data_IF_625111762437
#
_entry.id   IF_625111762437
#
_cell.length_a   1.000
_cell.length_b   1.000
_cell.length_c   1.000
_cell.angle_alpha   90.00
_cell.angle_beta   90.00
_cell.angle_gamma   90.00
#
_symmetry.space_group_name_H-M   'P 1'
#
loop_
_entity.id
_entity.type
_entity.pdbx_description
1 polymer ?
#
# COMPACT_ATOMS: atom_id res chain seq x y z
N UNK A 1 -10.45 22.89 -10.50
CA UNK A 1 -9.24 23.47 -9.21
C UNK A 1 -8.55 22.41 -9.50
N UNK A 2 -7.40 21.93 -10.59
CA UNK A 2 -6.50 21.30 -10.43
C UNK A 2 -5.35 21.09 -9.11
N UNK A 3 -5.57 19.65 -8.43
CA UNK A 3 -4.90 19.52 -7.01
C UNK A 3 -3.75 19.00 -7.25
N UNK A 4 -2.59 18.95 -6.67
CA UNK A 4 -1.21 18.96 -6.84
C UNK A 4 -1.24 17.24 -6.67
N UNK A 5 -1.04 16.46 -7.53
CA UNK A 5 0.03 15.34 -7.60
C UNK A 5 0.25 14.93 -5.93
N UNK A 6 -0.04 14.72 -4.82
CA UNK A 6 1.17 14.48 -3.85
C UNK A 6 1.71 12.92 -4.00
N UNK A 7 2.80 12.87 -4.63
CA UNK A 7 3.42 11.86 -5.30
C UNK A 7 4.76 11.68 -3.78
N UNK A 8 4.17 10.67 -2.81
CA UNK A 8 5.43 9.90 -2.47
C UNK A 8 6.68 9.00 -2.96
N UNK A 9 7.82 9.65 -2.22
CA UNK A 9 9.12 8.75 -2.97
C UNK A 9 9.16 7.84 -1.25
N UNK A 10 9.64 6.60 -1.39
CA UNK A 10 10.20 5.83 -0.59
C UNK A 10 10.91 5.18 -1.34
N UNK A 11 12.63 5.80 -0.55
CA UNK A 11 13.84 4.92 -0.70
C UNK A 11 14.03 4.20 -0.17
N UNK A 12 14.25 2.72 -0.29
CA UNK A 12 14.74 1.55 0.18
C UNK A 12 13.18 0.77 -0.03
N UNK A 13 13.14 -0.20 -0.97
CA UNK A 13 11.87 -0.73 -0.82
C UNK A 13 12.12 -1.96 0.07
N UNK A 14 13.13 -2.39 0.87
CA UNK A 14 13.27 -3.53 1.70
C UNK A 14 14.10 -3.45 2.48
N UNK A 15 13.58 -4.61 3.75
CA UNK A 15 14.73 -3.88 4.99
C UNK A 15 14.44 -5.31 5.61
N UNK A 16 15.77 -5.61 5.93
CA UNK A 16 15.76 -7.03 7.28
C UNK A 16 14.58 -8.51 6.16
N UNK A 17 14.71 -8.66 5.08
CA UNK A 17 14.18 -9.85 4.59
C UNK A 17 12.85 -9.68 4.04
N UNK A 18 12.56 -8.16 4.41
CA UNK A 18 10.91 -8.15 3.77
C UNK A 18 11.04 -7.01 3.12
N UNK A 19 10.03 -6.79 1.85
CA UNK A 19 9.41 -5.97 0.98
C UNK A 19 8.91 -5.61 1.15
N UNK A 20 8.57 -3.84 0.91
CA UNK A 20 7.23 -2.80 0.84
C UNK A 20 6.90 -2.91 -0.84
N UNK A 21 5.68 -4.19 -0.73
CA UNK A 21 4.34 -3.87 -2.34
C UNK A 21 3.77 -2.70 -2.26
N UNK A 22 4.37 -1.71 -3.00
CA UNK A 22 3.79 -0.34 -3.20
C UNK A 22 3.16 -0.48 -4.94
N UNK A 23 3.15 -1.74 -5.23
CA UNK A 23 1.99 -1.89 -6.26
C UNK A 23 0.91 -2.87 -5.49
N UNK A 24 0.71 -2.68 -4.48
CA UNK A 24 -0.57 -3.19 -4.33
C UNK A 24 -0.42 -2.28 -2.88
N UNK A 25 -0.65 -0.69 -2.93
CA UNK A 25 -0.47 -0.04 -1.82
C UNK A 25 -2.10 0.47 -2.26
N UNK A 26 -3.04 0.25 -1.35
CA UNK A 26 -4.15 0.75 -0.74
C UNK A 26 -4.44 2.33 -0.53
N UNK A 27 -5.35 2.89 -0.74
CA UNK A 27 -5.95 3.83 -0.11
C UNK A 27 -7.20 4.21 0.37
N UNK A 28 -7.20 4.04 1.59
CA UNK A 28 -8.20 3.31 2.67
C UNK A 28 -8.59 4.52 3.92
N UNK A 29 -10.31 4.82 4.29
CA UNK A 29 -10.65 5.71 4.99
C UNK A 29 -9.86 5.71 6.30
N UNK A 30 -9.48 6.48 7.06
CA UNK A 30 -9.04 6.42 8.13
C UNK A 30 -9.80 6.06 9.40
N UNK A 31 -11.26 6.33 9.37
CA UNK A 31 -12.24 6.62 10.07
C UNK A 31 -13.05 4.93 9.95
N UNK A 32 -12.85 4.16 9.07
CA UNK A 32 -13.11 2.43 9.08
C UNK A 32 -11.82 2.07 9.56
N UNK A 33 -10.52 2.13 9.05
CA UNK A 33 -9.44 1.80 10.11
C UNK A 33 -9.20 2.18 11.30
N UNK A 34 -9.46 3.18 11.88
CA UNK A 34 -9.36 3.12 13.42
C UNK A 34 -11.01 2.10 13.99
N UNK A 35 -11.91 2.05 13.40
CA UNK A 35 -13.05 1.40 14.41
C UNK A 35 -13.25 0.30 13.93
N UNK A 36 -12.88 -0.50 12.81
CA UNK A 36 -12.84 -2.00 12.54
C UNK A 36 -11.27 -2.36 12.47
N UNK A 37 -9.97 -1.84 12.23
CA UNK A 37 -9.05 -2.05 11.73
C UNK A 37 -8.90 -3.13 10.68
N UNK A 38 -7.72 -3.32 9.65
CA UNK A 38 -7.23 -3.31 8.67
C UNK A 38 -8.34 -4.40 7.73
N UNK A 39 -7.67 -6.09 8.62
CA UNK A 39 -8.11 -6.99 8.20
C UNK A 39 -9.68 -7.20 8.15
N UNK A 40 -10.61 -6.17 9.04
CA UNK A 40 -11.98 -6.27 8.37
C UNK A 40 -12.05 -4.95 7.18
N UNK A 41 -11.50 -4.06 7.10
CA UNK A 41 -11.38 -2.80 5.80
C UNK A 41 -11.42 -3.66 4.69
N UNK A 42 -10.44 -4.68 4.79
CA UNK A 42 -10.22 -5.82 3.58
C UNK A 42 -11.07 -6.42 3.16
N UNK A 43 -11.79 -6.85 4.30
CA UNK A 43 -12.68 -7.92 3.90
C UNK A 43 -14.18 -7.57 3.69
N UNK A 44 -14.19 -6.68 4.10
CA UNK A 44 -15.68 -5.36 4.02
C UNK A 44 -15.02 -5.43 2.12
N UNK A 45 -14.22 -4.64 1.82
CA UNK A 45 -13.62 -4.41 0.45
C UNK A 45 -13.77 -5.61 -0.46
N UNK A 46 -13.60 -6.54 -0.19
CA UNK A 46 -13.52 -7.57 -0.60
C UNK A 46 -11.85 -7.78 -1.41
N UNK A 47 -11.42 -7.05 -0.46
CA UNK A 47 -9.66 -7.30 -1.23
C UNK A 47 -8.79 -8.68 -0.74
N UNK A 48 -8.59 -9.33 -1.80
CA UNK A 48 -7.82 -10.41 -1.82
C UNK A 48 -6.17 -10.29 -1.80
N UNK A 49 -5.84 -10.86 -0.82
CA UNK A 49 -4.04 -10.38 -1.15
C UNK A 49 -3.53 -11.82 -1.91
N UNK A 50 -2.76 -11.95 -2.85
CA UNK A 50 -2.20 -13.01 -3.84
C UNK A 50 -1.63 -13.55 -3.27
N UNK A 51 -1.51 -12.88 -2.24
CA UNK A 51 0.27 -13.99 -1.12
C UNK A 51 0.00 -13.16 0.37
N UNK A 52 0.96 -13.68 1.00
CA UNK A 52 0.51 -13.66 2.59
C UNK A 52 1.24 -12.27 3.30
N UNK A 53 0.30 -11.01 3.66
CA UNK A 53 1.26 -10.02 3.70
C UNK A 53 1.08 -9.94 5.48
N UNK A 54 2.43 -9.48 5.55
CA UNK A 54 2.70 -9.91 7.31
C UNK A 54 2.66 -8.89 7.88
N UNK A 55 2.51 -7.61 7.42
CA UNK A 55 1.61 -6.11 8.08
C UNK A 55 1.28 -4.84 7.21
N UNK A 56 0.97 -4.42 7.72
CA UNK A 56 0.64 -3.21 6.90
C UNK A 56 0.87 -1.74 7.28
N UNK A 57 1.57 -1.19 6.38
CA UNK A 57 2.12 0.29 7.47
C UNK A 57 1.19 1.50 6.33
N UNK A 58 1.07 2.29 7.59
CA UNK A 58 0.57 3.44 7.19
C UNK A 58 1.39 4.69 6.82
N UNK A 59 1.53 4.94 5.43
CA UNK A 59 2.86 5.75 5.08
C UNK A 59 2.70 7.05 4.24
N UNK A 60 1.48 7.45 4.33
CA UNK A 60 0.64 9.05 4.14
C UNK A 60 -0.77 9.09 4.25
N UNK A 61 -0.84 10.16 5.09
CA UNK A 61 -2.38 10.86 5.12
C UNK A 61 -2.79 11.93 4.63
N UNK A 62 -4.19 11.82 3.73
CA UNK A 62 -4.49 13.28 2.56
C UNK A 62 -6.12 12.85 3.60
N UNK A 63 -6.31 13.96 3.67
CA UNK A 63 -7.90 14.31 4.35
C UNK A 63 -8.48 13.29 5.01
N UNK A 64 -8.82 12.52 4.95
CA UNK A 64 -9.80 11.18 5.57
C UNK A 64 -9.29 10.02 5.03
N UNK A 65 -8.13 10.42 4.67
CA UNK A 65 -7.78 8.90 3.61
C UNK A 65 -6.43 8.29 3.93
N UNK A 66 -5.70 7.61 3.92
CA UNK A 66 -4.59 6.86 4.38
C UNK A 66 -3.77 5.81 3.24
N UNK A 67 -2.78 6.27 2.69
CA UNK A 67 -1.92 5.21 2.23
C UNK A 67 -1.49 4.17 2.64
N UNK A 68 -2.09 2.71 3.40
CA UNK A 68 -1.47 1.64 3.51
C UNK A 68 -0.85 1.09 2.95
N UNK A 69 0.60 0.64 3.15
CA UNK A 69 1.40 -0.07 2.20
C UNK A 69 1.71 -1.49 2.68
N UNK A 70 1.40 -2.91 1.81
CA UNK A 70 1.40 -3.94 2.44
C UNK A 70 3.21 -4.62 2.54
N UNK A 71 3.47 -4.93 3.92
CA UNK A 71 4.74 -5.56 3.79
C UNK A 71 4.67 -6.98 3.43
N UNK A 72 5.37 -7.92 2.83
CA UNK A 72 5.86 -9.13 2.43
C UNK A 72 7.06 -9.42 2.56
N UNK A 73 7.34 -11.01 3.03
CA UNK A 73 8.74 -11.44 3.33
C UNK A 73 9.03 -11.64 1.78
N UNK A 74 10.53 -11.37 1.40
CA UNK A 74 11.02 -11.49 0.34
C UNK A 74 10.76 -12.82 -0.33
N UNK A 75 10.94 -13.70 0.75
CA UNK A 75 10.77 -15.42 0.09
C UNK A 75 9.12 -15.77 -0.52
N UNK A 76 8.45 -15.04 0.41
CA UNK A 76 6.94 -15.25 -0.47
C UNK A 76 6.44 -15.00 -1.45
N UNK A 77 7.69 -13.64 -2.04
CA UNK A 77 7.96 -13.30 -3.34
C UNK A 77 8.65 -13.88 -4.69
N UNK A 78 7.98 -14.78 -5.36
CA UNK A 78 8.62 -16.04 -6.00
C UNK A 78 9.98 -15.22 -7.56
N UNK A 79 11.11 -14.53 -7.16
CA UNK A 79 12.13 -14.50 -7.62
C UNK A 79 11.60 -13.13 -8.97
N UNK A 80 10.28 -12.40 -8.71
CA UNK A 80 9.23 -11.69 -9.51
C UNK A 80 9.62 -10.25 -9.40
N UNK A 81 10.79 -9.54 -8.85
CA UNK A 81 10.69 -8.17 -8.62
C UNK A 81 12.21 -7.87 -9.07
N UNK A 82 12.91 -7.44 -9.58
CA UNK A 82 13.80 -6.43 -9.91
C UNK A 82 13.16 -5.12 -9.36
N UNK A 83 12.89 -5.34 -7.62
CA UNK A 83 12.46 -4.18 -7.42
C UNK A 83 13.28 -2.93 -7.18
N UNK A 84 13.03 -2.02 -7.84
CA UNK A 84 13.71 -0.47 -7.77
C UNK A 84 14.14 -0.42 -6.54
N UNK A 85 15.09 0.74 -6.06
CA UNK A 85 15.48 0.70 -5.06
C UNK A 85 14.62 1.65 -4.19
N UNK A 86 13.59 2.47 -5.19
CA UNK A 86 12.91 3.58 -4.96
C UNK A 86 11.42 3.56 -5.61
N UNK A 87 10.25 3.89 -4.44
CA UNK A 87 8.58 3.66 -5.43
C UNK A 87 8.52 5.24 -5.13
N UNK A 88 7.30 5.12 -6.41
CA UNK A 88 6.84 6.48 -6.31
C UNK A 88 5.31 5.61 -6.40
N UNK A 89 4.56 6.42 -5.21
CA UNK A 89 3.18 6.21 -4.85
C UNK A 89 2.35 7.29 -5.68
N UNK A 90 1.30 7.41 -6.64
CA UNK A 90 0.34 8.41 -6.83
C UNK A 90 -0.69 7.41 -6.11
N UNK A 91 -1.28 8.11 -4.69
CA UNK A 91 -2.47 8.04 -4.05
C UNK A 91 -3.81 7.91 -4.92
N UNK A 92 -4.26 8.52 -5.88
CA UNK A 92 -4.88 8.95 -7.06
C UNK A 92 -5.60 7.75 -7.75
N UNK A 93 -4.04 7.44 -8.14
CA UNK A 93 -3.36 6.90 -9.44
C UNK A 93 -4.53 5.53 -9.65
N UNK A 94 -5.31 5.41 -8.80
CA UNK A 94 -6.17 3.84 -8.65
C UNK A 94 -7.13 3.76 -8.92
N UNK A 95 -8.58 5.42 -9.42
CA UNK A 95 -9.56 5.48 -9.75
C UNK A 95 -9.39 5.54 -11.35
N UNK A 96 -8.64 4.68 -12.10
CA UNK A 96 -8.92 4.66 -13.82
C UNK A 96 -8.92 3.28 -14.17
N UNK A 97 -8.97 2.69 -13.43
CA UNK A 97 -9.32 1.12 -13.53
C UNK A 97 -11.01 0.51 -13.44
N UNK A 98 -11.66 1.60 -13.30
CA UNK A 98 -13.45 0.65 -13.72
C UNK A 98 -13.49 0.73 -16.00
#
# INVERSE_FOLDING_TARGET
ISGDSNIILIHRTTFEGYYFDAGQALLLSASQLIIFGINEVLRRKEIVMPYPVVCWIDIYHVNEMVVMLPVIRKTDVSNRVNAPDDIIINPYSQESRT
#
